data_IF_967714045880
#
_entry.id   IF_967714045880
#
_cell.length_a   1.000
_cell.length_b   1.000
_cell.length_c   1.000
_cell.angle_alpha   90.00
_cell.angle_beta   90.00
_cell.angle_gamma   90.00
#
_symmetry.space_group_name_H-M   'P 1'
#
loop_
_entity.id
_entity.type
_entity.pdbx_description
1 polymer ?
#
# COMPACT_ATOMS: atom_id res chain seq x y z
N UNK A 1 47.60 24.01 43.26
CA UNK A 1 45.81 24.22 42.74
C UNK A 1 46.51 24.61 41.08
N UNK A 2 46.02 23.58 39.95
CA UNK A 2 46.06 23.76 38.33
C UNK A 2 45.70 22.50 37.88
N UNK A 3 45.45 21.58 37.15
CA UNK A 3 45.79 20.53 36.88
C UNK A 3 46.27 20.89 34.92
N UNK A 4 47.08 20.28 34.69
CA UNK A 4 47.57 20.61 33.48
C UNK A 4 46.94 20.08 32.52
N UNK A 5 45.97 20.11 31.23
CA UNK A 5 45.41 20.08 30.31
C UNK A 5 46.59 19.69 29.26
N UNK A 6 46.59 18.21 29.01
CA UNK A 6 47.75 17.83 27.64
C UNK A 6 47.01 17.97 26.29
N UNK A 7 47.80 18.99 26.10
CA UNK A 7 47.54 19.30 24.67
C UNK A 7 48.09 18.79 23.27
N UNK A 8 47.55 17.19 22.87
CA UNK A 8 48.13 16.57 22.34
C UNK A 8 46.22 16.55 21.21
N UNK A 9 47.08 17.94 20.04
CA UNK A 9 46.39 18.01 19.12
C UNK A 9 46.51 16.22 17.88
N UNK A 10 45.54 15.44 17.72
CA UNK A 10 45.97 14.51 17.18
C UNK A 10 46.79 14.25 16.06
N UNK A 11 47.91 13.75 15.54
CA UNK A 11 48.78 13.52 14.19
C UNK A 11 47.92 13.85 12.90
N UNK A 12 46.93 13.40 13.10
CA UNK A 12 45.97 12.98 11.46
C UNK A 12 45.97 14.86 11.09
N UNK A 13 45.94 15.61 11.97
CA UNK A 13 45.74 16.51 11.63
C UNK A 13 46.62 18.02 11.07
N UNK A 14 47.86 16.98 11.32
CA UNK A 14 48.92 17.64 10.96
C UNK A 14 49.69 17.69 8.79
N UNK A 15 48.94 16.82 8.73
CA UNK A 15 49.17 16.48 7.06
C UNK A 15 47.82 17.09 6.13
N UNK A 16 47.94 17.79 5.22
CA UNK A 16 47.27 17.98 4.06
C UNK A 16 46.07 17.31 3.96
N UNK A 17 46.50 15.86 3.35
CA UNK A 17 45.89 14.65 3.00
C UNK A 17 44.87 14.27 4.39
N UNK A 18 45.15 14.19 5.50
CA UNK A 18 44.59 13.78 6.46
C UNK A 18 43.21 14.76 6.96
N UNK A 19 43.78 16.40 6.93
CA UNK A 19 42.62 17.38 6.78
C UNK A 19 41.76 17.26 5.90
N UNK A 20 42.01 16.98 4.85
CA UNK A 20 41.28 16.59 3.57
C UNK A 20 40.74 15.37 3.55
N UNK A 21 40.69 14.73 3.90
CA UNK A 21 39.83 13.25 4.39
C UNK A 21 39.08 13.61 5.42
N UNK A 22 39.11 14.30 6.49
CA UNK A 22 38.47 14.77 7.34
C UNK A 22 37.22 15.78 7.04
N UNK A 23 37.63 16.70 6.06
CA UNK A 23 36.74 17.66 5.15
C UNK A 23 35.46 16.79 4.40
N UNK A 24 35.95 16.15 3.33
CA UNK A 24 35.24 14.81 3.09
C UNK A 24 34.20 14.19 3.82
N UNK A 25 34.75 13.67 4.87
CA UNK A 25 33.67 12.71 5.77
C UNK A 25 32.78 13.87 6.10
N UNK A 26 33.51 14.84 6.50
CA UNK A 26 32.46 15.72 7.16
C UNK A 26 31.44 16.07 6.46
N UNK A 27 31.69 16.82 5.21
CA UNK A 27 31.18 17.23 3.89
C UNK A 27 29.75 15.75 3.35
N UNK A 28 30.01 14.86 3.51
CA UNK A 28 29.32 13.79 3.48
C UNK A 28 28.17 13.79 3.98
N UNK A 29 28.57 13.63 5.23
CA UNK A 29 28.02 13.23 6.77
C UNK A 29 26.85 14.56 6.85
N UNK A 30 27.23 15.36 6.85
CA UNK A 30 26.36 16.52 6.44
C UNK A 30 25.40 16.85 4.87
N UNK A 31 25.95 15.90 4.30
CA UNK A 31 24.99 16.24 3.22
C UNK A 31 24.07 15.36 3.25
N UNK A 32 24.54 13.97 4.03
CA UNK A 32 23.31 12.60 4.04
C UNK A 32 22.22 13.48 5.04
N UNK A 33 22.31 14.05 6.19
CA UNK A 33 21.40 14.31 7.04
C UNK A 33 20.85 15.63 6.86
N UNK A 34 21.27 16.75 5.73
CA UNK A 34 20.57 17.75 5.15
C UNK A 34 19.72 16.79 4.00
N UNK A 35 19.99 15.85 3.44
CA UNK A 35 18.86 14.83 3.02
C UNK A 35 17.74 14.65 3.27
N UNK A 36 18.38 13.72 4.42
CA UNK A 36 17.32 12.97 5.61
C UNK A 36 16.28 14.08 5.81
N UNK A 37 16.66 14.84 6.28
CA UNK A 37 16.11 16.12 7.41
C UNK A 37 15.32 16.74 6.13
N UNK A 38 15.34 17.24 4.80
CA UNK A 38 14.84 17.39 3.27
C UNK A 38 13.88 17.05 3.07
N UNK A 39 14.26 15.41 3.13
CA UNK A 39 12.93 14.97 2.52
C UNK A 39 11.51 14.54 2.90
N UNK A 40 10.90 14.88 1.85
CA UNK A 40 8.97 14.84 2.82
C UNK A 40 8.50 13.93 3.06
N UNK A 41 7.83 13.92 4.19
CA UNK A 41 7.09 12.95 4.86
C UNK A 41 6.09 12.21 3.71
N UNK A 42 6.36 10.37 3.71
CA UNK A 42 4.93 10.30 2.79
C UNK A 42 3.86 11.10 3.10
N UNK A 43 2.89 11.10 2.06
CA UNK A 43 1.49 11.13 1.69
C UNK A 43 0.92 10.10 2.69
N UNK A 44 -0.56 10.58 2.98
CA UNK A 44 -1.15 9.36 3.68
C UNK A 44 -1.82 8.22 2.72
N UNK A 45 -1.68 8.53 1.43
CA UNK A 45 -1.88 7.93 0.25
C UNK A 45 -1.07 6.92 0.00
N UNK A 46 0.55 7.75 0.20
CA UNK A 46 1.20 6.61 -0.16
C UNK A 46 1.38 5.64 0.97
N UNK A 47 1.76 6.13 2.19
CA UNK A 47 1.37 5.37 3.65
C UNK A 47 0.11 4.18 2.95
N UNK A 48 -0.85 4.45 3.04
CA UNK A 48 -2.14 3.39 2.55
C UNK A 48 -1.64 2.57 1.39
N UNK A 49 -0.86 2.97 0.14
CA UNK A 49 -0.51 1.92 -0.86
C UNK A 49 0.87 1.13 -0.66
N UNK A 50 1.42 1.57 0.64
CA UNK A 50 2.37 0.80 0.86
C UNK A 50 1.87 -0.08 1.66
N UNK A 51 0.78 -0.06 2.81
CA UNK A 51 0.41 -1.13 3.41
C UNK A 51 -0.21 -2.12 2.75
N UNK A 52 -1.12 -1.58 1.37
CA UNK A 52 -1.63 -2.41 0.82
C UNK A 52 -0.96 -3.10 -0.04
N UNK A 53 -0.08 -2.56 -0.47
CA UNK A 53 1.41 -3.36 -1.06
C UNK A 53 1.99 -4.55 -0.32
N UNK A 54 2.31 -4.64 1.21
CA UNK A 54 2.84 -5.48 1.70
C UNK A 54 1.65 -6.15 2.04
N UNK A 55 0.81 -6.18 2.33
CA UNK A 55 -0.55 -7.57 2.33
C UNK A 55 -0.68 -8.11 1.38
N UNK A 56 -0.51 -7.63 0.05
CA UNK A 56 -0.56 -7.88 -0.91
C UNK A 56 0.52 -8.89 -1.44
N UNK A 57 1.80 -8.80 -0.79
CA UNK A 57 2.66 -9.41 -1.03
C UNK A 57 3.07 -10.52 0.23
N UNK A 58 3.00 -9.69 1.36
CA UNK A 58 3.05 -10.80 2.56
C UNK A 58 1.92 -11.52 3.46
N UNK A 59 1.09 -10.91 2.59
CA UNK A 59 -0.45 -11.46 3.63
C UNK A 59 -0.70 -12.98 3.60
N UNK A 60 -1.48 -13.18 4.31
CA UNK A 60 -2.19 -14.83 4.44
C UNK A 60 -3.21 -14.91 3.66
N UNK A 61 -3.65 -15.70 3.19
CA UNK A 61 -4.90 -15.76 2.11
C UNK A 61 -6.07 -16.36 3.15
N UNK A 62 -7.46 -16.32 3.07
CA UNK A 62 -8.45 -16.87 3.59
C UNK A 62 -9.42 -16.57 2.70
N UNK A 63 -10.79 -17.47 3.17
CA UNK A 63 -12.06 -17.03 2.45
C UNK A 63 -12.58 -16.15 3.28
N UNK A 64 -13.52 -15.14 2.44
CA UNK A 64 -14.32 -13.77 3.55
C UNK A 64 -15.94 -13.77 2.66
N UNK A 65 -16.39 -13.16 2.57
CA UNK A 65 -17.57 -12.40 2.14
C UNK A 65 -17.91 -10.87 2.15
N UNK A 66 -18.23 -10.62 0.87
CA UNK A 66 -18.81 -9.14 1.64
C UNK A 66 -20.09 -8.42 2.01
N UNK A 67 -19.79 -7.52 3.11
CA UNK A 67 -21.83 -7.82 3.47
C UNK A 67 -22.09 -6.73 2.76
N UNK A 68 -21.23 -5.44 2.14
CA UNK A 68 -22.34 -4.54 2.08
C UNK A 68 -20.83 -3.72 0.88
N UNK A 69 -21.56 -3.16 -0.27
CA UNK A 69 -20.46 -2.26 -1.01
C UNK A 69 -21.15 -0.84 -1.11
N UNK A 70 -21.36 0.09 -1.40
CA UNK A 70 -22.50 0.83 -1.32
C UNK A 70 -21.31 1.63 -3.08
N UNK A 71 -22.35 2.01 -3.34
CA UNK A 71 -21.72 2.22 -5.21
C UNK A 71 -23.32 3.56 -4.99
N UNK A 72 -22.61 4.53 -6.12
CA UNK A 72 -23.52 5.88 -5.82
C UNK A 72 -24.44 5.60 -6.72
N UNK A 73 -26.19 6.01 -6.15
CA UNK A 73 -27.14 5.48 -7.26
C UNK A 73 -26.88 6.08 -8.82
N UNK A 74 -26.35 6.98 -9.29
CA UNK A 74 -26.58 7.33 -10.50
C UNK A 74 -24.86 7.23 -10.87
N UNK A 75 -24.19 6.03 -10.59
CA UNK A 75 -22.74 5.73 -11.30
C UNK A 75 -22.91 4.11 -11.97
N UNK A 76 -22.82 4.45 -13.51
CA UNK A 76 -23.06 3.58 -14.59
C UNK A 76 -22.13 2.51 -14.19
N UNK A 77 -21.12 2.99 -13.93
CA UNK A 77 -20.34 1.94 -13.64
C UNK A 77 -20.32 0.70 -12.31
N UNK A 78 -20.93 1.45 -11.54
CA UNK A 78 -21.32 0.38 -9.84
C UNK A 78 -20.14 0.23 -9.43
N UNK A 79 -19.37 1.30 -9.29
CA UNK A 79 -17.81 1.17 -8.81
C UNK A 79 -18.62 1.56 -7.02
N UNK A 80 -18.13 0.77 -6.39
CA UNK A 80 -18.46 1.50 -5.02
C UNK A 80 -16.66 1.63 -4.10
N UNK A 81 -17.13 2.94 -3.49
CA UNK A 81 -16.02 3.45 -3.35
C UNK A 81 -15.46 2.68 -1.46
N UNK A 82 -16.83 2.06 -0.94
CA UNK A 82 -16.00 1.57 0.42
C UNK A 82 -16.43 0.10 0.06
N UNK A 83 -15.62 -0.92 0.65
CA UNK A 83 -15.79 -2.68 0.80
C UNK A 83 -16.17 -2.63 1.91
N UNK A 84 -17.45 -3.08 2.43
CA UNK A 84 -17.45 -3.71 4.03
C UNK A 84 -17.22 -5.18 3.73
N UNK A 85 -16.46 -6.06 4.05
CA UNK A 85 -16.63 -7.83 4.28
C UNK A 85 -16.19 -8.13 5.87
N UNK A 86 -16.43 -9.35 5.90
CA UNK A 86 -16.10 -10.73 7.07
C UNK A 86 -14.89 -11.91 6.62
N UNK A 87 -14.43 -11.92 7.35
CA UNK A 87 -13.92 -13.18 7.48
C UNK A 87 -13.55 -13.87 8.44
N UNK A 88 -13.01 -14.69 8.67
CA UNK A 88 -13.13 -15.83 9.86
C UNK A 88 -11.52 -16.48 10.21
N UNK A 89 -10.85 -16.78 11.53
CA UNK A 89 -9.89 -17.27 11.61
C UNK A 89 -10.03 -17.85 12.66
N UNK A 90 -9.65 -18.89 12.97
CA UNK A 90 -9.40 -19.64 14.58
C UNK A 90 -10.52 -19.17 15.64
N UNK A 91 -11.27 -19.65 14.51
CA UNK A 91 -13.07 -19.07 15.12
C UNK A 91 -13.47 -17.70 15.73
N UNK A 92 -12.63 -16.81 15.36
CA UNK A 92 -12.95 -15.00 15.20
C UNK A 92 -13.16 -14.51 14.24
N UNK A 93 -14.55 -14.55 13.80
CA UNK A 93 -14.66 -12.96 13.14
C UNK A 93 -14.73 -11.58 13.30
N UNK A 94 -14.30 -11.60 11.73
CA UNK A 94 -13.34 -9.95 11.66
C UNK A 94 -14.06 -9.39 10.82
N UNK A 95 -15.20 -8.11 10.91
CA UNK A 95 -15.55 -7.10 10.04
C UNK A 95 -14.74 -5.86 10.20
N UNK A 96 -14.42 -6.17 8.59
CA UNK A 96 -13.46 -5.09 8.18
C UNK A 96 -14.39 -3.86 7.31
N UNK A 97 -13.80 -2.51 6.96
CA UNK A 97 -14.01 -1.51 5.70
C UNK A 97 -12.58 -1.18 5.00
N UNK A 98 -12.80 -1.46 3.56
CA UNK A 98 -11.53 -0.97 3.21
C UNK A 98 -12.20 0.21 1.62
N UNK A 99 -11.71 1.20 1.92
CA UNK A 99 -11.58 2.17 1.20
C UNK A 99 -11.28 2.11 -0.24
N UNK A 100 -12.07 1.82 -1.33
CA UNK A 100 -11.51 1.82 -2.65
C UNK A 100 -11.71 3.05 -3.68
N UNK A 101 -11.74 3.95 -3.32
CA UNK A 101 -11.81 5.19 -3.64
C UNK A 101 -10.35 5.56 -4.73
N UNK A 102 -9.63 4.82 -4.40
CA UNK A 102 -8.27 4.95 -5.43
C UNK A 102 -7.86 3.94 -6.43
N UNK A 103 -8.94 3.15 -6.03
CA UNK A 103 -8.92 1.26 -6.59
C UNK A 103 -10.06 1.03 -7.35
N UNK A 104 -10.71 2.58 -8.02
CA UNK A 104 -12.05 2.01 -8.72
C UNK A 104 -12.02 1.10 -9.86
N UNK A 105 -10.58 1.06 -10.93
CA UNK A 105 -10.64 0.52 -12.34
C UNK A 105 -10.45 -1.10 -11.53
N UNK A 106 -10.28 -1.36 -10.60
CA UNK A 106 -10.12 -2.91 -9.56
C UNK A 106 -11.49 -3.05 -8.95
N UNK A 107 -12.57 -2.74 -9.08
CA UNK A 107 -13.37 -2.80 -8.16
C UNK A 107 -15.13 -2.63 -9.02
N UNK A 108 -14.47 -2.51 -10.28
CA UNK A 108 -15.97 -2.62 -11.32
C UNK A 108 -16.45 -3.93 -11.55
N UNK A 109 -18.29 -3.76 -11.35
CA UNK A 109 -19.18 -4.83 -12.05
C UNK A 109 -18.74 -6.05 -10.67
N UNK A 110 -18.87 -5.83 -9.18
CA UNK A 110 -17.99 -6.68 -8.51
C UNK A 110 -19.00 -7.54 -8.02
N UNK A 111 -18.99 -8.84 -8.11
CA UNK A 111 -20.54 -9.51 -7.37
C UNK A 111 -19.87 -10.13 -5.79
N UNK A 112 -21.32 -9.32 -4.79
CA UNK A 112 -21.00 -9.26 -3.91
C UNK A 112 -21.81 -11.19 -3.48
N UNK A 113 -22.69 -11.84 -4.24
CA UNK A 113 -23.46 -13.06 -4.20
C UNK A 113 -22.21 -14.37 -3.94
N UNK A 114 -20.97 -14.07 -4.12
CA UNK A 114 -19.96 -14.92 -4.06
C UNK A 114 -18.65 -14.62 -3.14
N UNK A 115 -18.04 -16.16 -2.39
CA UNK A 115 -17.27 -15.76 -1.79
C UNK A 115 -15.91 -15.00 -2.40
N UNK A 116 -15.24 -14.04 -1.30
CA UNK A 116 -13.99 -13.33 -1.53
C UNK A 116 -12.81 -14.16 -0.99
N UNK A 117 -11.68 -13.66 -1.66
CA UNK A 117 -10.23 -13.89 -0.79
C UNK A 117 -9.82 -12.62 0.14
N UNK A 118 -9.62 -12.93 1.15
CA UNK A 118 -8.99 -11.97 1.69
C UNK A 118 -7.54 -11.87 2.08
N UNK A 119 -6.80 -11.14 1.91
CA UNK A 119 -5.36 -11.20 2.62
C UNK A 119 -4.93 -10.24 3.60
N UNK A 120 -4.72 -11.04 4.83
CA UNK A 120 -4.10 -10.22 6.04
C UNK A 120 -3.05 -10.74 6.55
N UNK A 121 -3.06 -9.75 7.56
CA UNK A 121 -1.13 -9.75 8.70
C UNK A 121 -1.72 -11.04 9.44
N UNK A 122 -0.64 -11.80 9.74
CA UNK A 122 -0.97 -12.98 10.60
C UNK A 122 -0.85 -12.42 12.12
N UNK A 123 0.31 -11.70 12.50
CA UNK A 123 -0.08 -10.83 13.85
C UNK A 123 -0.94 -9.91 13.94
N UNK A 124 -1.28 -9.32 13.14
CA UNK A 124 -3.04 -8.37 13.18
C UNK A 124 -3.67 -8.86 12.26
N UNK A 125 -4.78 -9.75 12.68
CA UNK A 125 -5.64 -10.29 11.51
C UNK A 125 -6.75 -8.64 10.73
N UNK A 126 -6.54 -7.85 11.75
CA UNK A 126 -7.82 -6.78 11.76
C UNK A 126 -6.93 -6.49 10.40
N UNK A 127 -5.65 -5.96 10.52
CA UNK A 127 -5.22 -5.59 8.89
C UNK A 127 -5.26 -6.51 7.99
N UNK A 128 -6.05 -6.08 7.07
CA UNK A 128 -6.49 -6.90 5.66
C UNK A 128 -6.66 -6.04 4.98
N UNK A 129 -6.98 -6.80 3.86
CA UNK A 129 -7.69 -6.48 2.44
C UNK A 129 -8.18 -7.39 1.36
N UNK A 130 -9.35 -6.77 0.54
CA UNK A 130 -9.86 -7.84 -0.04
C UNK A 130 -9.15 -7.29 -2.20
N UNK A 131 -8.21 -6.20 -1.93
CA UNK A 131 -7.99 -5.75 -3.65
C UNK A 131 -7.01 -4.66 -3.26
N UNK A 132 -5.81 -4.59 -4.08
CA UNK A 132 -4.56 -3.74 -4.38
C UNK A 132 -4.50 -3.35 -5.72
N UNK A 133 -3.31 -3.00 -6.01
CA UNK A 133 -3.02 -2.17 -7.34
C UNK A 133 -2.58 -3.86 -8.00
N UNK A 134 -1.58 -5.23 -7.57
CA UNK A 134 -0.95 -5.67 -7.50
C UNK A 134 -1.55 -7.03 -7.36
N UNK A 135 -2.75 -7.27 -6.60
CA UNK A 135 -3.45 -8.27 -6.02
C UNK A 135 -5.03 -8.36 -6.04
N UNK A 136 -6.06 -9.07 -6.48
CA UNK A 136 -7.37 -8.59 -6.42
C UNK A 136 -7.85 -10.18 -5.73
N UNK A 137 -8.81 -10.59 -4.70
CA UNK A 137 -9.46 -10.83 -4.13
C UNK A 137 -10.59 -11.12 -4.86
N UNK A 138 -11.16 -9.86 -5.10
CA UNK A 138 -12.61 -9.74 -5.91
C UNK A 138 -13.49 -11.20 -6.91
N UNK A 139 -14.14 -11.52 -7.14
CA UNK A 139 -15.30 -11.94 -8.18
C UNK A 139 -15.55 -10.88 -8.95
N UNK A 140 -15.01 -10.37 -9.68
CA UNK A 140 -15.79 -9.49 -10.88
C UNK A 140 -16.16 -10.36 -11.78
N UNK A 141 -17.92 -9.69 -12.87
CA UNK A 141 -17.68 -10.18 -13.75
C UNK A 141 -17.57 -10.59 -15.07
N UNK A 142 -17.96 -11.03 -15.86
CA UNK A 142 -16.75 -11.31 -17.26
C UNK A 142 -18.00 -10.50 -17.86
N UNK A 143 -17.71 -9.55 -18.24
CA UNK A 143 -18.45 -8.46 -19.28
C UNK A 143 -18.02 -9.21 -20.62
N UNK A 144 -19.64 -9.69 -20.84
CA UNK A 144 -19.68 -10.66 -22.11
C UNK A 144 -20.21 -9.31 -22.90
N UNK A 145 -19.63 -8.73 -24.36
CA UNK A 145 -20.44 -7.72 -25.10
C UNK A 145 -21.22 -8.66 -25.43
N UNK A 146 -22.58 -7.62 -25.39
CA UNK A 146 -23.22 -8.30 -25.94
C UNK A 146 -23.65 -8.27 -27.52
N UNK A 147 -23.63 -9.16 -28.27
CA UNK A 147 -24.19 -8.92 -29.65
C UNK A 147 -24.85 -7.34 -30.23
N UNK A 148 -23.79 -6.96 -30.86
CA UNK A 148 -24.50 -5.66 -31.12
C UNK A 148 -25.70 -6.09 -32.19
N UNK A 149 -27.48 -5.74 -31.72
CA UNK A 149 -28.58 -6.08 -32.78
C UNK A 149 -28.86 -5.80 -34.20
N UNK A 150 -27.40 -5.42 -34.79
CA UNK A 150 -27.06 -4.83 -36.08
C UNK A 150 -26.54 -6.39 -36.91
N UNK A 151 -26.46 -7.12 -36.10
CA UNK A 151 -25.89 -8.11 -36.30
C UNK A 151 -25.94 -9.37 -36.42
N UNK A 152 -27.78 -9.50 -35.62
CA UNK A 152 -28.74 -10.32 -36.38
C UNK A 152 -29.86 -9.83 -37.72
N UNK A 153 -29.99 -8.64 -37.87
CA UNK A 153 -30.18 -8.29 -38.83
C UNK A 153 -29.47 -8.23 -40.22
N UNK A 154 -28.46 -8.48 -40.00
CA UNK A 154 -27.76 -8.68 -41.49
C UNK A 154 -27.79 -10.28 -42.05
N UNK A 155 -28.47 -10.95 -40.96
CA UNK A 155 -28.68 -12.54 -41.40
C UNK A 155 -30.36 -12.84 -42.07
N UNK A 156 -30.75 -11.97 -42.05
CA UNK A 156 -32.20 -12.28 -42.51
C UNK A 156 -32.35 -11.21 -43.77
#
# INVERSE_FOLDING_TARGET
MLPHLPTHLPFALRTPRGIAAISVGAATLLSIVWYIVRRPRPTPEEIERARRDLLATMGRITDGTITDAPFAPDDPTHTPHLLMYDYRIAGVTYECAQDVTTLADHVRDIRTDLPIQVRYDLHNPANSIVVSESWSGLRLTTHHPHPNESDIEAQQ
#
